data_IF_475114027869
#
_entry.id   IF_475114027869
#
_cell.length_a   1.000
_cell.length_b   1.000
_cell.length_c   1.000
_cell.angle_alpha   90.00
_cell.angle_beta   90.00
_cell.angle_gamma   90.00
#
_symmetry.space_group_name_H-M   'P 1'
#
loop_
_entity.id
_entity.type
_entity.pdbx_description
1 polymer ?
#
# COMPACT_ATOMS: atom_id res chain seq x y z
N UNK A 1 30.10 39.72 -29.08
CA UNK A 1 30.90 38.80 -27.72
C UNK A 1 30.81 39.33 -26.21
N UNK A 2 29.67 39.10 -25.74
CA UNK A 2 28.94 38.00 -25.13
C UNK A 2 27.67 38.40 -24.98
N UNK A 3 26.46 37.81 -25.39
CA UNK A 3 25.85 36.76 -25.58
C UNK A 3 26.49 35.65 -24.30
N UNK A 4 26.15 35.36 -23.43
CA UNK A 4 26.15 34.79 -22.41
C UNK A 4 26.27 34.80 -21.11
N UNK A 5 24.70 35.30 -20.30
CA UNK A 5 24.40 35.44 -18.61
C UNK A 5 23.08 35.30 -18.06
N UNK A 6 22.01 35.31 -19.51
CA UNK A 6 20.80 35.76 -19.11
C UNK A 6 20.00 33.99 -19.21
N UNK A 7 20.71 33.11 -18.14
CA UNK A 7 20.18 31.90 -17.49
C UNK A 7 21.16 32.19 -16.62
N UNK A 8 19.83 32.23 -14.93
CA UNK A 8 19.70 31.84 -13.98
C UNK A 8 18.60 31.94 -12.76
N UNK A 9 17.92 30.96 -12.88
CA UNK A 9 17.03 31.07 -11.73
C UNK A 9 15.65 32.08 -12.05
N UNK A 10 14.91 31.93 -13.15
CA UNK A 10 13.06 31.70 -12.69
C UNK A 10 13.42 29.86 -11.41
N UNK A 11 13.64 30.38 -10.55
CA UNK A 11 13.28 29.26 -9.53
C UNK A 11 11.57 29.83 -9.36
N UNK A 12 10.88 29.29 -10.10
CA UNK A 12 9.41 29.00 -9.70
C UNK A 12 9.62 28.39 -8.51
N UNK A 13 9.16 29.16 -7.22
CA UNK A 13 8.63 28.59 -6.35
C UNK A 13 7.78 27.84 -6.35
N UNK A 14 8.07 26.43 -6.49
CA UNK A 14 6.64 25.76 -6.68
C UNK A 14 5.56 25.90 -5.69
N UNK A 15 5.14 27.25 -4.87
CA UNK A 15 3.82 27.15 -3.96
C UNK A 15 3.35 25.74 -3.97
N UNK A 16 4.05 24.42 -3.91
CA UNK A 16 3.32 23.25 -3.49
C UNK A 16 1.85 23.84 -2.41
N UNK A 17 0.50 23.90 -3.33
CA UNK A 17 -0.40 24.42 -2.20
C UNK A 17 -0.14 23.32 -0.98
N UNK A 18 0.09 23.77 0.34
CA UNK A 18 0.12 22.83 1.80
C UNK A 18 -1.76 22.50 1.33
N UNK A 19 -2.11 21.29 1.65
CA UNK A 19 -3.25 20.76 2.47
C UNK A 19 -4.43 21.19 1.71
N UNK A 20 -5.24 20.56 0.90
CA UNK A 20 -5.98 20.32 0.72
C UNK A 20 -7.08 19.57 -0.39
N UNK A 21 -6.40 18.42 -0.28
CA UNK A 21 -6.72 17.25 -1.17
C UNK A 21 -8.26 16.83 -0.48
N UNK A 22 -9.16 17.08 -1.10
CA UNK A 22 -10.82 16.66 -1.01
C UNK A 22 -10.82 15.37 -0.66
N UNK A 23 -10.74 14.54 0.17
CA UNK A 23 -11.33 13.18 0.47
C UNK A 23 -12.75 13.56 -0.10
N UNK A 24 -13.24 12.26 -0.99
CA UNK A 24 -12.82 11.21 -1.27
C UNK A 24 -11.65 10.85 -2.70
N UNK A 25 -10.90 10.17 -2.69
CA UNK A 25 -10.05 10.57 -4.07
C UNK A 25 -11.00 9.24 -4.82
N UNK A 26 -11.11 9.61 -6.40
CA UNK A 26 -11.58 8.45 -6.79
C UNK A 26 -10.75 8.74 -8.47
N UNK A 27 -11.47 7.63 -9.64
CA UNK A 27 -10.86 7.79 -10.98
C UNK A 27 -11.65 8.20 -11.90
N UNK A 28 -10.74 9.38 -12.58
CA UNK A 28 -11.82 10.02 -13.55
C UNK A 28 -11.14 9.60 -14.67
N UNK A 29 -11.24 8.91 -15.85
CA UNK A 29 -10.44 8.03 -17.27
C UNK A 29 -9.44 7.30 -16.49
N UNK A 30 -8.10 7.70 -16.93
CA UNK A 30 -6.72 7.30 -16.44
C UNK A 30 -6.00 8.04 -15.34
N UNK A 31 -6.94 9.56 -14.57
CA UNK A 31 -6.55 9.83 -13.70
C UNK A 31 -7.05 9.76 -12.25
N UNK A 32 -6.02 9.88 -11.05
CA UNK A 32 -6.82 10.14 -9.80
C UNK A 32 -7.23 11.51 -9.67
N UNK A 33 -8.63 11.30 -8.82
CA UNK A 33 -8.72 13.16 -8.66
C UNK A 33 -9.53 13.00 -7.25
N UNK A 34 -9.35 13.93 -6.78
CA UNK A 34 -9.98 14.03 -5.71
C UNK A 34 -11.41 14.60 -5.48
N UNK A 35 -12.21 14.54 -4.18
CA UNK A 35 -13.45 15.55 -4.07
C UNK A 35 -14.15 16.32 -5.07
N UNK A 36 -13.27 17.43 -5.50
CA UNK A 36 -13.39 18.55 -6.66
C UNK A 36 -13.17 18.12 -7.46
N UNK A 37 -12.80 17.04 -8.07
CA UNK A 37 -12.46 16.60 -9.58
C UNK A 37 -11.26 17.01 -9.87
N UNK A 38 -10.27 17.47 -8.80
CA UNK A 38 -8.75 17.79 -9.59
C UNK A 38 -8.09 16.62 -9.39
N UNK A 39 -6.95 16.84 -10.28
CA UNK A 39 -6.05 15.50 -10.37
C UNK A 39 -4.99 15.68 -9.07
N UNK A 40 -4.98 14.57 -8.59
CA UNK A 40 -4.28 13.81 -7.43
C UNK A 40 -3.18 13.09 -7.70
N UNK A 41 -1.96 13.57 -7.26
CA UNK A 41 -0.59 12.77 -7.77
C UNK A 41 0.01 11.94 -6.51
N UNK A 42 -0.32 10.64 -6.31
CA UNK A 42 0.84 10.43 -5.39
C UNK A 42 1.93 10.37 -5.31
N UNK A 43 2.86 10.88 -4.34
CA UNK A 43 4.09 11.15 -3.86
C UNK A 43 4.45 10.19 -2.65
N UNK A 44 4.79 8.76 -2.68
CA UNK A 44 4.79 8.11 -1.18
C UNK A 44 5.73 7.77 -1.09
N UNK A 45 6.23 7.78 0.33
CA UNK A 45 7.44 7.02 1.13
C UNK A 45 7.11 5.62 1.53
N UNK A 46 7.56 4.43 0.87
CA UNK A 46 7.56 3.27 1.32
C UNK A 46 7.89 3.22 2.93
N UNK A 47 7.16 2.80 3.42
CA UNK A 47 7.78 2.32 5.45
C UNK A 47 7.22 0.74 5.32
N UNK A 48 8.25 0.26 5.81
CA UNK A 48 8.47 -1.53 5.76
C UNK A 48 7.63 -2.14 7.31
N UNK A 49 6.65 -2.17 7.19
CA UNK A 49 6.06 -3.10 8.59
C UNK A 49 5.49 -4.66 8.16
N UNK A 50 6.44 -5.11 7.22
CA UNK A 50 6.00 -6.90 6.72
C UNK A 50 6.99 -7.54 7.15
N UNK A 51 8.38 -7.16 7.89
CA UNK A 51 9.22 -7.78 8.47
C UNK A 51 9.19 -8.31 9.41
N UNK A 52 10.39 -9.06 9.86
CA UNK A 52 10.34 -10.36 11.19
C UNK A 52 9.27 -10.15 12.00
N UNK A 53 9.43 -8.90 12.56
CA UNK A 53 8.75 -8.51 13.93
C UNK A 53 7.02 -8.20 13.52
N UNK A 54 6.56 -7.93 11.98
CA UNK A 54 5.23 -7.05 11.89
C UNK A 54 5.01 -6.06 12.62
N UNK A 55 6.33 -5.23 12.71
CA UNK A 55 5.99 -3.91 13.22
C UNK A 55 6.56 -2.67 12.13
N UNK A 56 6.16 -1.34 11.83
CA UNK A 56 6.71 -0.62 11.54
C UNK A 56 8.24 -0.36 11.48
N UNK A 57 9.45 -0.71 10.71
CA UNK A 57 10.62 -0.38 11.01
C UNK A 57 10.72 1.17 11.79
N UNK A 58 12.00 0.99 12.64
CA UNK A 58 12.25 2.14 13.20
C UNK A 58 11.80 2.92 14.39
N UNK A 59 10.61 2.16 14.86
CA UNK A 59 10.41 2.39 16.26
C UNK A 59 11.43 2.37 16.99
N UNK A 60 12.21 1.10 16.87
CA UNK A 60 13.45 1.09 18.21
C UNK A 60 14.03 2.28 18.45
N UNK A 61 14.16 2.91 17.17
CA UNK A 61 14.93 4.19 16.81
C UNK A 61 14.58 5.59 17.52
N UNK A 62 13.59 5.60 17.59
CA UNK A 62 12.89 6.94 17.42
C UNK A 62 11.55 7.11 18.01
N UNK A 63 10.45 7.79 18.44
CA UNK A 63 9.10 8.05 18.87
C UNK A 63 8.26 8.09 17.45
N UNK A 64 7.47 7.13 17.00
CA UNK A 64 6.32 7.20 16.30
C UNK A 64 6.10 8.67 15.31
N UNK A 65 5.78 9.47 16.75
CA UNK A 65 5.77 10.41 16.20
C UNK A 65 6.16 11.78 15.54
N UNK A 66 8.01 11.62 15.85
CA UNK A 66 9.09 11.88 15.34
C UNK A 66 9.38 11.33 14.12
N UNK A 67 9.07 10.40 13.59
CA UNK A 67 9.27 9.86 12.24
C UNK A 67 8.03 10.26 11.54
N UNK A 68 6.88 10.23 11.80
CA UNK A 68 6.09 10.77 10.83
C UNK A 68 6.30 12.45 10.86
N UNK A 69 6.96 13.44 11.69
CA UNK A 69 6.44 14.96 11.88
C UNK A 69 8.24 14.74 10.92
N UNK A 70 9.06 13.78 10.54
CA UNK A 70 10.14 14.15 9.34
C UNK A 70 9.55 13.82 7.97
N UNK A 71 8.65 12.87 8.01
CA UNK A 71 8.07 12.67 6.90
C UNK A 71 6.94 13.87 6.39
N UNK A 72 6.35 14.36 6.82
CA UNK A 72 5.38 15.64 6.73
C UNK A 72 6.14 17.07 6.49
N UNK A 73 7.05 16.84 7.37
CA UNK A 73 8.00 18.21 7.25
C UNK A 73 9.08 18.44 5.69
N UNK A 74 9.17 16.80 5.32
CA UNK A 74 10.30 16.88 4.05
C UNK A 74 9.52 17.87 2.68
N UNK A 75 7.91 17.85 3.03
CA UNK A 75 7.41 18.67 1.91
C UNK A 75 6.86 17.52 0.66
N UNK A 76 8.24 16.34 0.76
CA UNK A 76 8.66 15.23 -0.60
C UNK A 76 7.60 14.96 -0.77
N UNK A 77 6.56 13.80 0.36
CA UNK A 77 5.60 12.86 0.07
C UNK A 77 3.93 13.25 0.56
N UNK A 78 3.26 13.32 0.06
CA UNK A 78 1.80 13.33 0.50
C UNK A 78 1.29 12.04 1.04
N UNK A 79 1.94 10.86 0.86
CA UNK A 79 1.23 9.67 1.09
C UNK A 79 2.50 8.97 2.02
N UNK A 80 2.27 8.13 2.51
CA UNK A 80 2.98 6.41 3.06
C UNK A 80 2.44 5.32 2.56
N UNK A 81 2.91 4.53 1.80
CA UNK A 81 2.94 2.87 1.36
C UNK A 81 3.33 1.95 2.72
N UNK A 82 2.42 1.80 3.26
CA UNK A 82 2.82 1.45 4.62
C UNK A 82 2.34 -0.08 4.02
N UNK A 83 3.40 -1.00 4.20
CA UNK A 83 3.31 -2.40 4.10
C UNK A 83 2.81 -3.43 5.14
N UNK A 84 2.16 -4.16 4.86
CA UNK A 84 2.21 -5.23 6.16
C UNK A 84 2.12 -6.65 5.61
N UNK A 85 2.53 -7.84 6.25
CA UNK A 85 2.07 -9.04 5.97
C UNK A 85 0.94 -9.87 6.54
N UNK A 86 0.89 -11.06 5.66
CA UNK A 86 -0.56 -11.37 6.06
C UNK A 86 -0.41 -12.18 7.62
N UNK A 87 0.42 -12.34 7.76
CA UNK A 87 0.89 -13.34 9.53
C UNK A 87 0.37 -12.58 10.63
N UNK A 88 0.39 -10.79 10.16
CA UNK A 88 -0.11 -9.48 11.17
C UNK A 88 -1.59 -10.08 11.51
N UNK A 89 -2.14 -10.41 11.07
CA UNK A 89 -3.62 -10.87 11.55
C UNK A 89 -3.86 -12.45 12.12
N UNK A 90 -2.58 -13.20 11.30
CA UNK A 90 -2.71 -14.55 12.34
C UNK A 90 -2.26 -14.31 13.52
N UNK A 91 -1.19 -13.33 14.07
CA UNK A 91 -0.53 -13.19 15.41
C UNK A 91 -1.05 -12.03 15.99
N UNK A 92 -2.54 -11.97 15.36
CA UNK A 92 -3.14 -10.28 15.66
C UNK A 92 -2.57 -10.57 17.41
N UNK A 93 -3.33 -11.89 18.40
CA UNK A 93 -2.99 -11.66 20.08
C UNK A 93 -1.61 -11.34 20.45
N UNK A 94 -0.61 -11.26 19.71
CA UNK A 94 0.76 -10.93 20.13
C UNK A 94 1.19 -9.77 19.62
N UNK A 95 1.88 -8.75 21.17
CA UNK A 95 2.09 -7.89 20.74
C UNK A 95 3.45 -7.82 20.55
N UNK A 96 3.81 -6.32 20.48
CA UNK A 96 5.03 -5.38 19.79
C UNK A 96 6.17 -6.13 20.84
N UNK A 97 5.87 -6.40 22.46
CA UNK A 97 7.35 -6.40 22.66
C UNK A 97 7.31 -8.49 23.24
N UNK A 98 6.25 -9.21 22.23
CA UNK A 98 5.86 -10.88 22.52
C UNK A 98 6.64 -10.87 20.89
N UNK A 99 6.68 -10.12 19.89
CA UNK A 99 6.48 -10.20 18.39
C UNK A 99 8.63 -10.14 18.56
N UNK A 100 8.85 -8.93 19.54
CA UNK A 100 10.35 -8.16 19.03
C UNK A 100 11.31 -9.76 20.23
N UNK A 101 10.83 -9.90 21.39
CA UNK A 101 10.69 -11.41 21.86
C UNK A 101 11.49 -12.76 21.19
N UNK A 102 10.75 -12.84 20.26
CA UNK A 102 10.12 -13.99 19.46
C UNK A 102 10.91 -14.44 18.01
N UNK A 103 11.20 -13.06 17.16
CA UNK A 103 11.24 -13.27 16.00
C UNK A 103 12.78 -13.55 15.77
N UNK A 104 13.28 -13.78 14.81
CA UNK A 104 14.85 -14.66 14.76
C UNK A 104 15.09 -15.07 15.45
N UNK A 105 14.51 -16.02 16.63
CA UNK A 105 14.98 -17.18 17.24
C UNK A 105 15.38 -16.40 18.32
N UNK A 106 14.59 -14.96 18.88
CA UNK A 106 15.40 -14.49 19.86
C UNK A 106 16.56 -13.25 19.78
N UNK A 107 16.54 -13.16 18.55
CA UNK A 107 17.66 -12.02 18.41
C UNK A 107 17.63 -10.76 18.32
N UNK A 108 16.30 -10.71 17.71
CA UNK A 108 15.47 -9.15 18.07
C UNK A 108 14.74 -8.50 19.67
N UNK A 109 15.35 -9.56 20.60
CA UNK A 109 14.70 -9.16 22.07
C UNK A 109 15.56 -7.60 22.37
N UNK A 110 16.91 -7.21 21.90
CA UNK A 110 17.76 -6.41 22.51
C UNK A 110 17.11 -5.02 22.01
N UNK A 111 15.92 -4.83 20.98
CA UNK A 111 15.61 -4.32 20.55
C UNK A 111 14.21 -3.95 21.40
N UNK A 112 13.43 -4.77 22.47
CA UNK A 112 12.85 -4.37 23.30
C UNK A 112 12.76 -2.62 23.93
N UNK A 113 13.83 -3.02 24.97
CA UNK A 113 14.03 -1.63 26.06
C UNK A 113 14.09 -0.26 24.87
N UNK A 114 14.92 -0.50 23.81
CA UNK A 114 14.97 0.92 23.13
C UNK A 114 13.78 1.10 22.52
N UNK A 115 12.72 0.40 21.94
CA UNK A 115 11.25 0.48 21.54
C UNK A 115 10.39 1.43 22.88
N UNK A 116 10.86 0.36 24.03
CA UNK A 116 9.79 0.92 25.03
C UNK A 116 9.84 2.23 25.50
N UNK A 117 11.51 2.55 25.37
CA UNK A 117 12.21 3.92 25.89
C UNK A 117 11.28 4.82 24.73
N UNK A 118 11.23 4.93 23.68
CA UNK A 118 10.76 5.58 22.66
C UNK A 118 9.03 5.54 22.36
N UNK A 119 8.49 4.37 22.73
CA UNK A 119 7.01 4.63 22.15
C UNK A 119 6.12 3.34 23.43
N UNK A 120 6.40 4.10 24.55
CA UNK A 120 5.92 2.92 25.85
C UNK A 120 4.45 2.73 25.59
N UNK A 121 3.87 3.82 25.37
CA UNK A 121 2.39 2.93 24.75
C UNK A 121 2.39 2.40 23.64
N UNK A 122 3.21 2.06 23.29
CA UNK A 122 3.09 0.96 21.89
C UNK A 122 3.59 -0.68 21.91
N UNK A 123 4.48 -0.71 22.93
CA UNK A 123 4.98 -1.83 23.01
C UNK A 123 4.17 -2.76 23.46
N UNK A 124 2.98 -3.23 24.11
CA UNK A 124 2.40 -3.87 24.83
C UNK A 124 1.36 -4.14 24.64
N UNK A 125 1.08 -3.19 23.19
CA UNK A 125 -0.37 -3.00 21.93
C UNK A 125 -0.37 -4.60 21.89
N UNK A 126 -1.30 -5.01 21.14
CA UNK A 126 -1.16 -6.25 20.17
C UNK A 126 -0.89 -5.84 18.63
N UNK A 127 -0.03 -6.44 17.81
CA UNK A 127 0.74 -5.99 16.17
C UNK A 127 -0.48 -5.05 15.43
N UNK A 128 -1.86 -5.17 15.54
CA UNK A 128 -2.35 -4.61 14.33
C UNK A 128 -2.90 -3.75 15.00
N UNK A 129 -2.87 -3.31 16.43
CA UNK A 129 -2.87 -2.42 17.50
C UNK A 129 -1.50 -1.28 17.11
N UNK A 130 -0.62 -1.65 16.91
CA UNK A 130 0.40 -0.42 16.47
C UNK A 130 0.60 -0.44 14.82
N UNK A 131 0.11 -1.39 14.27
CA UNK A 131 -0.18 -0.93 12.63
C UNK A 131 -1.08 0.95 12.54
N UNK A 132 -2.74 -0.05 13.23
CA UNK A 132 -3.27 1.31 13.78
C UNK A 132 -2.97 2.37 14.35
N UNK A 133 -1.87 2.46 15.04
CA UNK A 133 -1.46 3.71 16.28
C UNK A 133 -0.24 4.64 14.61
N UNK A 134 0.24 3.59 14.13
CA UNK A 134 1.07 4.36 12.80
C UNK A 134 -0.33 5.22 11.93
N UNK A 135 -1.28 4.83 11.13
CA UNK A 135 -2.10 5.13 10.58
C UNK A 135 -2.49 6.36 11.11
N UNK A 136 -2.97 6.43 12.29
CA UNK A 136 -3.44 7.46 12.96
C UNK A 136 -1.96 8.90 13.59
N UNK A 137 -1.01 8.29 13.83
CA UNK A 137 -0.29 9.22 13.33
C UNK A 137 -0.12 10.02 12.45
N UNK A 138 0.15 8.95 11.28
CA UNK A 138 0.22 9.82 9.93
C UNK A 138 -0.70 10.57 9.47
N UNK A 139 -2.26 10.01 9.63
CA UNK A 139 -3.58 10.56 9.68
C UNK A 139 -3.30 12.14 10.32
N UNK A 140 -2.90 12.28 11.35
CA UNK A 140 -2.80 13.77 12.23
C UNK A 140 -1.57 14.89 11.53
N UNK A 141 -0.89 14.62 10.50
CA UNK A 141 0.19 15.52 9.85
C UNK A 141 -0.41 15.35 8.30
N UNK A 142 -1.63 14.80 8.17
CA UNK A 142 -1.98 15.27 7.22
C UNK A 142 -1.50 13.86 5.21
N UNK A 143 -0.57 13.38 6.00
CA UNK A 143 -0.27 12.44 4.89
C UNK A 143 -1.26 10.74 5.12
N UNK A 144 -1.51 11.00 3.41
CA UNK A 144 -2.60 9.78 3.15
C UNK A 144 -1.57 8.76 3.54
N UNK A 145 -2.42 7.54 3.51
CA UNK A 145 -2.09 6.02 3.74
C UNK A 145 -2.26 5.01 2.39
N UNK A 146 -1.41 4.63 1.64
CA UNK A 146 -1.72 3.57 0.68
C UNK A 146 -1.34 2.71 1.36
N UNK A 147 -2.35 1.61 1.95
CA UNK A 147 -2.30 0.50 2.43
C UNK A 147 -1.70 -0.78 1.86
N UNK A 148 -0.47 -1.39 2.22
CA UNK A 148 0.01 -2.23 0.87
C UNK A 148 0.16 -4.11 1.45
N UNK A 149 -0.64 -5.08 1.08
CA UNK A 149 -0.33 -6.80 1.22
C UNK A 149 0.81 -6.45 0.67
N UNK A 150 2.35 -6.48 1.51
CA UNK A 150 3.60 -6.71 0.74
C UNK A 150 4.03 -8.64 0.78
N UNK A 151 3.73 -9.26 1.55
CA UNK A 151 4.49 -10.77 1.59
C UNK A 151 2.91 -11.70 2.75
N UNK A 152 3.02 -12.87 2.64
CA UNK A 152 1.94 -13.42 3.62
C UNK A 152 2.78 -14.02 4.60
N UNK A 153 4.32 -14.64 4.88
CA UNK A 153 5.13 -14.95 6.00
C UNK A 153 6.12 -13.53 5.90
N UNK A 154 6.01 -12.94 7.12
CA UNK A 154 6.84 -11.71 7.48
C UNK A 154 8.08 -11.93 7.38
N UNK A 155 8.87 -10.67 6.76
CA UNK A 155 10.26 -10.97 6.84
C UNK A 155 10.73 -10.39 5.08
N UNK A 156 12.04 -10.49 4.81
CA UNK A 156 12.76 -10.10 3.31
C UNK A 156 12.10 -10.81 2.66
N UNK A 157 11.89 -10.13 0.85
CA UNK A 157 11.65 -10.56 -0.33
C UNK A 157 12.70 -10.07 -1.36
N UNK A 158 12.52 -10.07 -2.45
CA UNK A 158 11.18 -10.62 -3.52
C UNK A 158 11.88 -11.64 -4.17
N UNK A 159 12.08 -12.72 -3.95
CA UNK A 159 12.98 -13.57 -4.89
C UNK A 159 11.38 -14.61 -5.67
N UNK A 160 11.95 -15.16 -6.69
CA UNK A 160 11.11 -16.40 -7.20
C UNK A 160 10.76 -17.59 -5.74
N UNK A 161 12.19 -17.69 -4.95
CA UNK A 161 11.92 -19.17 -4.45
C UNK A 161 11.17 -18.20 -2.57
N UNK A 162 10.75 -17.53 -2.38
CA UNK A 162 10.67 -16.77 -1.05
C UNK A 162 9.34 -17.57 -0.64
N UNK A 163 8.79 -18.08 -1.50
CA UNK A 163 7.24 -18.67 -0.89
C UNK A 163 6.29 -17.50 -1.19
N UNK A 164 6.30 -16.43 -1.71
CA UNK A 164 5.58 -15.57 -1.50
C UNK A 164 4.81 -15.08 -2.76
N UNK A 165 5.26 -15.97 -4.26
CA UNK A 165 5.32 -15.50 -5.32
C UNK A 165 3.58 -15.75 -6.07
N UNK A 166 3.11 -16.52 -5.51
CA UNK A 166 1.97 -17.07 -6.24
C UNK A 166 1.25 -17.66 -5.24
N UNK A 167 -0.31 -17.38 -5.39
CA UNK A 167 -1.51 -18.26 -4.97
C UNK A 167 -1.69 -19.27 -4.76
N UNK A 168 -1.95 -19.61 -3.02
CA UNK A 168 -1.91 -21.35 -2.90
C UNK A 168 -0.75 -22.03 -3.45
N UNK A 169 0.57 -21.00 -3.40
CA UNK A 169 1.51 -21.17 -3.21
C UNK A 169 2.50 -21.16 -2.03
N UNK A 170 3.52 -22.05 -1.32
CA UNK A 170 3.95 -21.74 -0.20
C UNK A 170 3.60 -21.20 0.91
N UNK A 171 4.25 -19.78 1.01
CA UNK A 171 3.28 -18.83 1.99
C UNK A 171 2.16 -18.38 1.63
N UNK A 172 1.50 -18.28 0.73
CA UNK A 172 0.47 -17.35 -0.20
C UNK A 172 -0.68 -18.20 -0.56
N UNK A 173 -1.32 -18.96 1.30
CA UNK A 173 -2.60 -18.97 1.12
C UNK A 173 -3.72 -17.90 0.66
N UNK A 174 -4.64 -18.11 -0.12
CA UNK A 174 -5.51 -17.14 -0.57
C UNK A 174 -6.40 -17.32 0.36
N UNK A 175 -6.75 -17.68 1.43
CA UNK A 175 -8.09 -17.47 1.76
C UNK A 175 -7.35 -16.39 3.36
N UNK A 176 -6.42 -17.34 3.77
CA UNK A 176 -5.51 -16.53 4.63
C UNK A 176 -5.61 -14.89 4.55
N UNK A 177 -5.08 -14.39 3.02
CA UNK A 177 -4.49 -13.23 2.39
C UNK A 177 -6.40 -12.47 2.04
N UNK A 178 -7.41 -13.06 1.85
CA UNK A 178 -8.45 -12.92 1.97
C UNK A 178 -8.96 -12.26 3.11
N UNK A 179 -9.02 -13.32 4.25
CA UNK A 179 -9.31 -12.51 5.44
C UNK A 179 -8.55 -11.55 6.20
N UNK A 180 -7.09 -11.48 5.93
CA UNK A 180 -6.33 -10.15 6.37
C UNK A 180 -6.91 -9.15 5.59
N UNK A 181 -7.13 -8.77 4.39
CA UNK A 181 -7.84 -8.05 3.31
C UNK A 181 -9.02 -7.33 4.05
N UNK A 182 -10.20 -8.27 4.30
CA UNK A 182 -11.25 -8.08 5.25
C UNK A 182 -10.61 -7.63 6.75
N UNK A 183 -9.86 -8.15 7.64
CA UNK A 183 -9.51 -7.75 8.74
C UNK A 183 -8.68 -6.29 8.48
N UNK A 184 -7.92 -5.96 7.83
CA UNK A 184 -6.99 -4.61 7.17
C UNK A 184 -8.79 -3.32 7.01
N UNK A 185 -9.30 -3.41 6.24
CA UNK A 185 -10.38 -2.84 5.83
C UNK A 185 -11.22 -2.43 7.19
N UNK A 186 -12.01 -3.81 7.79
CA UNK A 186 -12.24 -3.50 8.92
C UNK A 186 -11.40 -2.76 10.37
N UNK A 187 -10.02 -2.70 10.26
CA UNK A 187 -9.42 -1.84 11.42
C UNK A 187 -9.02 -0.91 11.33
N UNK A 188 -9.00 -0.31 9.70
CA UNK A 188 -8.95 1.50 9.26
C UNK A 188 -10.18 1.77 8.67
N UNK A 189 -11.47 1.16 8.81
CA UNK A 189 -12.70 1.58 7.87
C UNK A 189 -13.16 3.10 8.83
N UNK A 190 -12.23 3.39 9.86
CA UNK A 190 -12.58 5.10 10.30
C UNK A 190 -11.70 5.47 10.14
N UNK A 191 -10.78 5.40 9.62
CA UNK A 191 -9.67 6.09 8.96
C UNK A 191 -9.72 6.83 7.63
N UNK A 192 -10.18 8.20 7.22
CA UNK A 192 -10.24 8.33 5.92
C UNK A 192 -9.29 8.91 5.05
N UNK A 193 -8.00 8.84 5.92
CA UNK A 193 -6.60 9.30 4.92
C UNK A 193 -6.06 7.52 4.32
N UNK A 194 -6.52 6.85 5.15
CA UNK A 194 -6.18 4.99 4.56
C UNK A 194 -7.10 5.06 3.23
N UNK A 195 -6.54 5.98 1.79
CA UNK A 195 -7.61 5.91 0.79
C UNK A 195 -7.05 5.27 -0.51
N UNK A 196 -6.16 3.98 -0.28
CA UNK A 196 -5.92 2.98 -1.66
C UNK A 196 -5.40 1.51 -0.74
N UNK A 197 -5.23 0.50 -1.65
CA UNK A 197 -5.08 -0.75 -1.24
C UNK A 197 -3.95 -1.14 -2.19
N UNK A 198 -3.23 -1.43 -2.48
CA UNK A 198 -2.03 -2.10 -2.82
C UNK A 198 -2.46 -3.66 -2.32
N UNK A 199 -3.01 -4.82 -2.95
CA UNK A 199 -4.02 -5.57 -2.76
C UNK A 199 -2.61 -6.99 -2.39
N UNK A 200 -1.79 -6.97 -3.29
CA UNK A 200 -0.21 -7.76 -3.30
C UNK A 200 0.73 -6.96 -4.80
N UNK A 201 1.71 -7.03 -3.10
CA UNK A 201 3.01 -6.93 -4.09
C UNK A 201 3.72 -7.79 -4.73
N UNK A 202 3.94 -6.99 -5.81
CA UNK A 202 5.13 -7.67 -7.08
C UNK A 202 4.50 -9.57 -7.05
N UNK A 203 3.51 -9.40 -7.46
CA UNK A 203 2.83 -10.87 -8.07
C UNK A 203 4.08 -11.69 -8.77
N UNK A 204 4.61 -12.90 -8.48
CA UNK A 204 5.67 -13.07 -9.66
C UNK A 204 5.01 -14.17 -10.59
N UNK A 205 5.69 -15.07 -11.39
CA UNK A 205 5.08 -16.02 -12.18
C UNK A 205 5.53 -17.47 -11.53
N UNK A 206 4.63 -18.25 -12.08
CA UNK A 206 4.79 -19.46 -11.39
C UNK A 206 4.96 -20.54 -13.19
N UNK A 207 5.55 -21.87 -12.75
CA UNK A 207 5.29 -22.91 -13.86
C UNK A 207 4.08 -23.39 -14.52
N UNK A 208 2.97 -22.87 -14.18
CA UNK A 208 1.56 -22.94 -14.68
C UNK A 208 1.87 -21.96 -16.21
N UNK A 209 0.78 -22.53 -17.17
CA UNK A 209 0.64 -21.92 -18.30
C UNK A 209 -0.01 -20.40 -18.00
N UNK A 210 0.05 -19.58 -18.98
CA UNK A 210 -0.35 -18.00 -18.88
C UNK A 210 -1.57 -17.88 -18.61
N UNK A 211 -2.35 -18.66 -19.73
CA UNK A 211 -4.06 -18.92 -19.50
C UNK A 211 -4.60 -19.06 -18.12
N UNK A 212 -3.56 -20.48 -17.71
CA UNK A 212 -3.94 -20.12 -15.93
C UNK A 212 -3.63 -19.25 -15.20
N UNK A 213 -2.66 -19.03 -15.47
CA UNK A 213 -2.24 -17.55 -14.22
C UNK A 213 -2.94 -16.43 -14.58
N UNK A 214 -3.39 -15.64 -15.68
CA UNK A 214 -4.64 -14.98 -15.80
C UNK A 214 -5.49 -15.48 -15.11
N UNK A 215 -6.43 -16.47 -15.81
CA UNK A 215 -7.80 -17.00 -14.64
C UNK A 215 -7.21 -16.97 -13.21
N UNK A 216 -6.25 -17.67 -12.33
CA UNK A 216 -6.19 -17.41 -11.27
C UNK A 216 -6.19 -15.98 -10.62
N UNK A 217 -5.61 -15.10 -11.28
CA UNK A 217 -5.34 -13.30 -10.85
C UNK A 217 -6.41 -12.80 -11.15
N UNK A 218 -7.84 -13.16 -11.92
CA UNK A 218 -8.70 -12.39 -12.41
C UNK A 218 -9.57 -12.87 -10.85
N UNK A 219 -9.53 -14.46 -10.83
CA UNK A 219 -10.45 -14.97 -10.03
C UNK A 219 -10.06 -14.76 -8.54
N UNK A 220 -9.00 -14.82 -8.29
CA UNK A 220 -8.72 -14.15 -6.65
C UNK A 220 -8.17 -13.05 -6.41
N UNK A 221 -7.91 -11.98 -7.34
CA UNK A 221 -8.43 -10.39 -7.07
C UNK A 221 -9.53 -10.22 -7.55
N UNK A 222 -10.86 -10.60 -7.86
CA UNK A 222 -11.99 -10.26 -7.37
C UNK A 222 -12.59 -10.55 -6.41
N UNK A 223 -12.19 -11.74 -5.61
CA UNK A 223 -12.37 -11.94 -4.15
C UNK A 223 -11.97 -11.27 -3.35
N UNK A 224 -10.23 -10.91 -3.14
CA UNK A 224 -9.89 -9.53 -2.60
C UNK A 224 -10.97 -8.34 -2.59
N UNK A 225 -10.81 -8.45 -3.82
CA UNK A 225 -11.40 -6.75 -3.97
C UNK A 225 -12.99 -6.85 -3.01
N UNK A 226 -13.77 -7.87 -3.01
CA UNK A 226 -15.18 -8.15 -2.42
C UNK A 226 -14.99 -7.58 -1.17
N UNK A 227 -13.68 -8.85 -0.33
CA UNK A 227 -13.91 -9.04 0.06
C UNK A 227 -13.24 -7.77 1.51
N UNK A 228 -12.72 -7.12 0.95
CA UNK A 228 -11.99 -5.47 1.03
C UNK A 228 -12.88 -4.50 1.05
N UNK A 229 -14.29 -4.45 -0.14
CA UNK A 229 -15.11 -3.38 -0.58
C UNK A 229 -16.42 -3.67 0.60
N UNK A 230 -16.60 -5.09 1.13
CA UNK A 230 -17.96 -4.71 2.01
C UNK A 230 -17.23 -4.40 3.60
N UNK A 231 -16.14 -4.31 3.93
CA UNK A 231 -16.19 -3.83 5.09
C UNK A 231 -15.78 -2.28 5.59
N UNK A 232 -15.68 -1.32 4.19
CA UNK A 232 -15.04 -0.12 4.05
C UNK A 232 -16.88 0.43 4.04
N UNK A 233 -17.14 1.13 4.88
CA UNK A 233 -18.45 1.94 5.26
C UNK A 233 -18.69 2.94 3.33
N UNK A 234 -19.86 2.32 3.18
CA UNK A 234 -20.44 3.06 1.60
C UNK A 234 -20.60 4.55 1.79
N UNK A 235 -20.40 5.43 2.64
CA UNK A 235 -20.34 6.54 2.76
C UNK A 235 -18.97 7.47 2.16
N UNK A 236 -18.36 6.45 1.49
CA UNK A 236 -17.14 6.48 1.03
C UNK A 236 -17.62 6.26 -0.48
N UNK A 237 -18.73 6.29 -1.42
CA UNK A 237 -19.14 6.60 -2.34
C UNK A 237 -18.34 6.79 -3.54
N UNK A 238 -17.02 7.08 -3.22
CA UNK A 238 -16.12 7.35 -3.83
C UNK A 238 -14.78 7.29 -3.68
N UNK A 239 -14.61 5.83 -2.28
CA UNK A 239 -12.86 5.21 -2.78
C UNK A 239 -13.10 5.09 -4.01
N UNK A 240 -11.68 6.10 -4.47
CA UNK A 240 -11.45 4.58 -5.64
C UNK A 240 -10.42 3.64 -5.35
N UNK A 241 -11.48 2.37 -5.26
CA UNK A 241 -10.69 1.22 -5.05
C UNK A 241 -9.66 0.81 -6.07
N UNK A 242 -8.10 1.78 -5.75
CA UNK A 242 -6.97 1.98 -6.28
C UNK A 242 -6.80 0.06 -5.51
N UNK A 243 -7.12 -0.56 -6.40
CA UNK A 243 -5.97 -2.14 -6.62
C UNK A 243 -5.23 -1.92 -7.36
N UNK A 244 -4.17 -1.93 -7.11
CA UNK A 244 -2.76 -1.99 -7.69
C UNK A 244 -2.29 -3.08 -7.28
N UNK A 245 -1.58 -4.12 -8.70
CA UNK A 245 -0.47 -5.00 -8.35
C UNK A 245 0.68 -4.20 -8.62
N UNK A 246 1.56 -4.24 -7.76
CA UNK A 246 3.39 -3.41 -8.00
C UNK A 246 3.80 -3.98 -8.97
N UNK A 247 3.31 -5.43 -9.50
CA UNK A 247 3.90 -6.26 -10.72
C UNK A 247 4.75 -4.88 -12.22
N UNK A 248 5.24 -4.66 -12.31
CA UNK A 248 6.04 -3.90 -13.38
C UNK A 248 5.57 -4.78 -14.71
N UNK A 249 5.54 -6.34 -14.51
CA UNK A 249 5.10 -7.15 -15.65
C UNK A 249 3.67 -7.35 -16.20
N UNK A 250 2.58 -7.57 -15.34
CA UNK A 250 1.53 -7.50 -15.59
C UNK A 250 0.60 -5.90 -16.44
N UNK A 251 1.14 -5.28 -15.99
CA UNK A 251 0.47 -3.78 -15.95
C UNK A 251 0.73 -3.28 -17.89
N UNK A 252 1.87 -3.47 -18.11
CA UNK A 252 2.39 -2.99 -19.62
C UNK A 252 2.31 -3.68 -20.82
N UNK A 253 1.41 -4.47 -20.59
CA UNK A 253 1.36 -5.66 -21.69
C UNK A 253 -0.27 -5.09 -22.86
N UNK A 254 -0.63 -4.25 -22.49
CA UNK A 254 -1.92 -3.27 -23.33
C UNK A 254 -1.65 -2.41 -24.27
N UNK A 255 -0.32 -1.49 -24.38
CA UNK A 255 -0.39 -0.66 -24.87
C UNK A 255 0.94 -0.36 -26.32
N UNK A 256 1.30 -1.68 -26.68
CA UNK A 256 1.30 -2.16 -28.17
C UNK A 256 1.31 -3.23 -28.66
N UNK A 257 0.25 -3.45 -29.27
CA UNK A 257 -0.46 -4.14 -30.11
C UNK A 257 -0.96 -3.82 -31.51
N UNK A 258 -0.40 -3.44 -32.46
CA UNK A 258 -1.13 -3.26 -33.97
C UNK A 258 -1.77 -4.11 -34.35
N UNK A 259 -3.10 -3.45 -34.93
CA UNK A 259 -3.89 -3.87 -35.99
C UNK A 259 -5.00 -4.66 -35.16
N UNK A 260 -6.19 -4.39 -35.98
CA UNK A 260 -7.40 -5.02 -36.39
C UNK A 260 -8.01 -5.92 -35.98
N UNK A 261 -8.57 -5.96 -35.10
CA UNK A 261 -10.35 -6.38 -35.27
C UNK A 261 -11.46 -5.64 -34.64
N UNK A 262 -12.61 -5.63 -35.58
CA UNK A 262 -13.57 -4.99 -34.76
C UNK A 262 -14.39 -6.57 -34.72
N UNK A 263 -14.72 -6.35 -33.45
CA UNK A 263 -16.25 -6.90 -33.09
C UNK A 263 -17.06 -6.21 -32.02
N UNK A 264 -17.96 -5.96 -33.02
CA UNK A 264 -19.56 -4.98 -32.90
C UNK A 264 -20.26 -5.71 -31.71
N UNK A 265 -20.85 -5.45 -30.80
CA UNK A 265 -21.71 -6.48 -30.63
C UNK A 265 -22.79 -4.85 -29.71
N UNK A 266 -23.66 -4.61 -30.40
CA UNK A 266 -24.71 -4.10 -30.26
C UNK A 266 -25.58 -4.88 -29.02
N UNK A 267 -25.85 -4.14 -27.93
CA UNK A 267 -27.17 -5.28 -26.99
C UNK A 267 -27.03 -3.86 -26.23
N UNK A 268 -28.30 -3.32 -26.23
CA UNK A 268 -29.18 -2.65 -24.84
C UNK A 268 -29.18 -3.74 -23.60
N UNK A 269 -28.83 -3.00 -22.38
CA UNK A 269 -29.52 -4.23 -21.68
C UNK A 269 -28.60 -3.25 -20.60
N UNK A 270 -29.21 -2.51 -19.74
CA UNK A 270 -28.66 -1.91 -18.32
C UNK A 270 -28.41 -3.63 -17.37
N UNK A 271 -27.75 -3.59 -17.29
CA UNK A 271 -26.70 -4.36 -15.80
C UNK A 271 -25.77 -3.78 -15.47
N UNK A 272 -25.39 -3.53 -13.93
CA UNK A 272 -24.38 -2.80 -12.97
C UNK A 272 -23.28 -4.20 -13.04
N UNK A 273 -22.45 -4.52 -14.41
CA UNK A 273 -21.23 -5.30 -14.70
C UNK A 273 -19.97 -4.89 -14.65
N UNK A 274 -19.99 -4.18 -15.45
CA UNK A 274 -18.38 -3.50 -15.97
C UNK A 274 -17.72 -2.56 -15.19
N UNK A 275 -17.03 -2.71 -14.15
CA UNK A 275 -15.97 -1.93 -13.74
C UNK A 275 -14.96 -2.67 -13.58
N UNK A 276 -14.48 -2.67 -14.93
CA UNK A 276 -12.86 -2.37 -15.52
C UNK A 276 -11.73 -1.62 -15.07
N UNK A 277 -10.90 -2.60 -14.04
CA UNK A 277 -9.84 -1.46 -12.98
C UNK A 277 -8.62 -1.21 -13.81
N UNK A 278 -8.81 -0.10 -14.58
CA UNK A 278 -7.41 0.47 -15.08
C UNK A 278 -6.33 1.01 -13.79
N UNK A 279 -5.12 0.06 -13.84
CA UNK A 279 -4.16 0.08 -13.09
C UNK A 279 -3.51 1.28 -13.06
N UNK A 280 -3.56 2.23 -12.45
CA UNK A 280 -2.66 3.84 -12.88
C UNK A 280 -1.54 3.21 -11.76
N UNK A 281 -0.65 3.42 -13.12
CA UNK A 281 1.18 3.32 -12.11
C UNK A 281 1.85 4.31 -11.27
N UNK A 282 1.99 3.31 -9.98
CA UNK A 282 2.51 4.63 -8.94
C UNK A 282 3.70 4.55 -9.06
N UNK A 283 4.28 5.61 -8.83
CA UNK A 283 5.89 6.14 -8.84
C UNK A 283 6.37 5.90 -7.64
N UNK A 284 7.37 5.41 -6.45
CA UNK A 284 7.33 4.67 -5.58
C UNK A 284 9.04 5.25 -5.21
N UNK A 285 9.29 6.09 -4.42
CA UNK A 285 10.96 6.15 -4.49
C UNK A 285 11.09 5.50 -2.93
N UNK A 286 12.16 4.63 -2.95
CA UNK A 286 13.02 4.22 -1.67
C UNK A 286 13.33 5.22 -0.59
N UNK A 287 12.95 4.80 0.52
CA UNK A 287 13.92 5.40 1.62
C UNK A 287 15.13 5.17 1.88
N UNK A 288 16.59 6.02 1.55
CA UNK A 288 17.65 5.29 2.29
C UNK A 288 17.71 5.87 3.36
N UNK A 289 17.90 4.39 4.30
CA UNK A 289 18.07 4.81 5.65
C UNK A 289 19.09 6.00 6.16
N UNK A 290 18.86 6.64 7.03
CA UNK A 290 19.16 8.25 7.62
C UNK A 290 20.24 7.55 8.35
N UNK A 291 21.58 7.80 8.55
CA UNK A 291 22.74 7.15 9.24
C UNK A 291 22.73 7.63 10.67
#
# INVERSE_FOLDING_TARGET
>A
MNSFLLMLLAIAAMTFPSSGVKLPLSVMNDQVVDGDGSVFQFRCANWAGHMETNLPEGLQHQPLQNIVDTLASSGAFNCVRLNYAVELFAKRDMTARQSLRTSLDGALAPHIAPFEKHNPELIDLPLPKVFEAVVKALASRDLLVLISNHVSKAGWCCSFTDGNGWFNEGHFDVTSWISSLSSMASLLSRYPSAVAFDLRNELRTNVHGRARQISDWMRYFSQGINALTERIPKRSSSLAHWITTSSRSWTRERTHGNGTTSASASGTGSSSRDTFIRGVGLEIQPMTAAK
#
